data_IF_362024456289
#
_entry.id   IF_362024456289
#
_cell.length_a   1.000
_cell.length_b   1.000
_cell.length_c   1.000
_cell.angle_alpha   90.00
_cell.angle_beta   90.00
_cell.angle_gamma   90.00
#
_symmetry.space_group_name_H-M   'P 1'
#
loop_
_entity.id
_entity.type
_entity.pdbx_description
1 polymer ?
#
# COMPACT_ATOMS: atom_id res chain seq x y z
N UNK A 1 2.11 21.52 -14.78
CA UNK A 1 1.33 21.19 -14.43
C UNK A 1 1.58 19.16 -14.48
N UNK A 2 2.66 18.87 -14.10
CA UNK A 2 3.14 17.52 -14.07
C UNK A 2 3.03 16.72 -13.10
N UNK A 3 2.10 15.66 -14.36
CA UNK A 3 1.71 14.33 -13.73
C UNK A 3 2.66 13.37 -13.28
N UNK A 4 2.94 13.23 -11.75
CA UNK A 4 3.83 12.50 -11.27
C UNK A 4 3.75 10.82 -12.00
N UNK A 5 4.82 10.06 -11.97
CA UNK A 5 4.85 8.58 -12.51
C UNK A 5 4.26 8.02 -11.42
N UNK A 6 2.93 8.01 -11.74
CA UNK A 6 2.02 6.13 -11.21
C UNK A 6 0.87 6.65 -12.53
N UNK A 7 1.65 6.20 -13.29
CA UNK A 7 0.67 5.44 -14.29
C UNK A 7 1.42 4.59 -15.63
N UNK A 8 2.17 3.68 -14.96
CA UNK A 8 2.08 2.41 -15.91
C UNK A 8 1.51 0.94 -15.21
N UNK A 9 0.14 1.19 -15.17
CA UNK A 9 -0.43 0.03 -15.48
C UNK A 9 -0.06 -0.43 -16.51
N UNK A 10 1.24 -1.74 -16.27
CA UNK A 10 1.49 -2.25 -17.66
C UNK A 10 -0.05 -2.86 -17.75
N UNK A 11 -0.40 -1.93 -19.69
CA UNK A 11 -0.83 -2.80 -20.52
C UNK A 11 -0.84 -4.72 -20.87
N UNK A 12 -1.19 -5.28 -19.90
CA UNK A 12 -1.55 -6.70 -19.79
C UNK A 12 -2.29 -7.34 -19.74
N UNK A 13 -3.36 -7.03 -19.55
CA UNK A 13 -4.85 -7.77 -19.19
C UNK A 13 -4.80 -8.81 -19.65
N UNK A 14 -3.56 -10.22 -19.07
CA UNK A 14 -4.03 -11.06 -19.22
C UNK A 14 -5.82 -11.56 -19.31
N UNK A 15 -6.64 -11.98 -20.25
CA UNK A 15 -8.32 -12.14 -20.08
C UNK A 15 -8.78 -12.48 -18.44
N UNK A 16 -8.50 -11.29 -17.66
CA UNK A 16 -9.58 -11.62 -16.47
C UNK A 16 -10.72 -11.17 -16.65
N UNK A 17 -12.08 -11.79 -16.55
CA UNK A 17 -12.90 -11.03 -17.34
C UNK A 17 -13.82 -10.28 -15.44
N UNK A 18 -13.06 -8.82 -15.87
CA UNK A 18 -13.91 -8.05 -14.90
C UNK A 18 -14.74 -8.07 -14.93
N UNK A 19 -15.98 -7.50 -13.91
CA UNK A 19 -17.23 -6.94 -13.43
C UNK A 19 -17.21 -5.81 -15.15
N UNK A 20 -18.35 -4.77 -15.48
CA UNK A 20 -18.00 -4.00 -16.87
C UNK A 20 -17.65 -2.33 -16.09
N UNK A 21 -17.05 -2.67 -15.52
CA UNK A 21 -15.90 -1.25 -14.73
C UNK A 21 -14.66 -1.78 -14.84
N UNK A 22 -14.05 -0.47 -15.55
CA UNK A 22 -12.54 -0.63 -15.77
C UNK A 22 -11.52 -0.07 -14.50
N UNK A 23 -10.81 -0.93 -14.39
CA UNK A 23 -9.62 -1.12 -13.16
C UNK A 23 -9.64 0.62 -13.09
N UNK A 24 -9.50 0.92 -11.37
CA UNK A 24 -9.46 2.23 -10.54
C UNK A 24 -8.39 2.48 -9.65
N UNK A 25 -8.06 3.42 -9.61
CA UNK A 25 -7.32 3.52 -8.47
C UNK A 25 -7.11 5.02 -7.59
N UNK A 26 -7.25 5.36 -6.75
CA UNK A 26 -7.36 6.55 -5.57
C UNK A 26 -6.18 6.43 -4.83
N UNK A 27 -4.96 7.26 -4.66
CA UNK A 27 -3.94 7.48 -3.45
C UNK A 27 -4.48 8.55 -2.83
N UNK A 28 -4.07 8.62 -1.29
CA UNK A 28 -4.05 10.26 -1.19
C UNK A 28 -3.26 9.98 0.46
N UNK A 29 -2.21 11.06 0.69
CA UNK A 29 -1.24 11.16 1.25
C UNK A 29 0.54 11.74 1.19
N UNK A 30 1.47 11.11 1.55
CA UNK A 30 2.38 11.50 1.69
C UNK A 30 3.19 10.44 -0.11
N UNK A 31 3.83 11.43 -0.55
CA UNK A 31 4.96 10.85 -1.48
C UNK A 31 6.15 11.02 -1.42
N UNK A 32 7.43 10.14 -1.78
CA UNK A 32 8.61 10.34 -1.96
C UNK A 32 8.90 9.93 -3.64
N UNK A 33 9.38 11.14 -4.51
CA UNK A 33 10.11 11.02 -5.63
C UNK A 33 11.48 11.88 -5.73
N UNK A 34 12.45 11.35 -6.46
CA UNK A 34 13.46 12.31 -6.65
C UNK A 34 14.33 12.86 -5.50
N UNK A 35 14.09 11.99 -4.58
CA UNK A 35 15.05 12.74 -2.95
C UNK A 35 13.99 13.70 -1.99
N UNK A 36 12.77 14.26 -2.79
CA UNK A 36 11.87 15.28 -2.16
C UNK A 36 10.51 14.43 -1.69
N UNK A 37 10.32 14.72 -0.39
CA UNK A 37 9.02 14.18 0.23
C UNK A 37 8.24 15.10 -0.02
N UNK A 38 7.24 15.19 -0.28
CA UNK A 38 5.84 16.03 -0.25
C UNK A 38 4.29 15.00 0.30
N UNK A 39 3.22 16.18 0.33
CA UNK A 39 1.95 15.78 0.42
C UNK A 39 1.21 15.75 -0.98
N UNK A 40 0.85 14.52 -1.75
CA UNK A 40 0.00 14.57 -2.78
C UNK A 40 -0.97 15.45 -2.78
N UNK A 41 -1.50 15.78 -4.08
CA UNK A 41 -2.43 16.51 -4.25
C UNK A 41 -3.92 16.40 -4.39
N UNK A 42 -4.25 14.79 -4.20
CA UNK A 42 -5.22 14.20 -3.84
C UNK A 42 -5.72 14.45 -2.17
N UNK A 43 -4.52 14.55 -1.10
CA UNK A 43 -4.59 14.61 -0.09
C UNK A 43 -5.26 16.23 0.30
N UNK A 44 -4.83 16.93 -0.37
CA UNK A 44 -5.29 18.52 -0.35
C UNK A 44 -6.69 18.92 -0.75
N UNK A 45 -6.78 17.97 -2.09
CA UNK A 45 -7.85 18.27 -2.72
C UNK A 45 -9.31 17.31 -2.35
N UNK A 46 -8.85 16.39 -1.71
CA UNK A 46 -9.87 15.47 -1.03
C UNK A 46 -9.73 15.31 0.26
N UNK A 47 -10.09 16.08 1.06
CA UNK A 47 -9.28 16.11 2.65
C UNK A 47 -9.89 15.22 3.50
N UNK A 48 -11.80 15.53 3.26
CA UNK A 48 -12.71 14.66 4.12
C UNK A 48 -12.11 13.40 3.49
N UNK A 49 -11.97 12.32 2.64
CA UNK A 49 -12.07 11.13 1.84
C UNK A 49 -11.12 10.71 2.84
N UNK A 50 -9.32 11.71 2.13
CA UNK A 50 -8.42 11.53 3.28
C UNK A 50 -8.63 10.98 4.69
N UNK A 51 -9.74 11.63 5.24
CA UNK A 51 -10.01 11.52 6.94
C UNK A 51 -10.61 10.21 7.12
N UNK A 52 -11.87 9.93 5.90
CA UNK A 52 -12.77 8.64 6.25
C UNK A 52 -11.49 7.33 6.20
N UNK A 53 -10.64 7.63 5.39
CA UNK A 53 -9.49 6.68 4.85
C UNK A 53 -8.77 6.05 5.71
N UNK A 54 -8.01 7.42 6.38
CA UNK A 54 -7.21 7.40 7.68
C UNK A 54 -7.74 6.57 8.63
N UNK A 55 -9.32 6.90 9.18
CA UNK A 55 -9.69 6.43 10.19
C UNK A 55 -10.23 5.25 9.81
N UNK A 56 -10.56 4.66 8.89
CA UNK A 56 -10.84 3.04 8.52
C UNK A 56 -9.45 2.37 9.14
N UNK A 57 -8.15 2.87 8.41
CA UNK A 57 -6.75 2.39 8.94
C UNK A 57 -6.65 2.37 10.68
N UNK A 58 -6.94 3.25 10.82
CA UNK A 58 -6.77 3.63 12.50
C UNK A 58 -7.70 2.78 12.99
N UNK A 59 -9.04 2.67 12.95
CA UNK A 59 -9.94 1.94 13.86
C UNK A 59 -9.60 0.26 13.29
N UNK A 60 -9.29 -0.37 12.49
CA UNK A 60 -8.59 -2.02 11.70
C UNK A 60 -7.23 -2.12 12.18
N UNK A 61 -6.18 -0.92 12.54
CA UNK A 61 -5.00 -1.09 12.57
C UNK A 61 -4.27 -0.04 13.60
N UNK A 62 -4.88 -0.17 14.89
CA UNK A 62 -3.97 1.25 15.42
C UNK A 62 -3.10 1.11 15.63
N UNK A 63 -2.28 0.02 15.50
CA UNK A 63 -0.68 0.20 16.02
C UNK A 63 -0.16 0.87 14.38
N UNK A 64 -0.62 1.05 13.23
CA UNK A 64 -0.11 0.69 11.83
C UNK A 64 0.59 2.25 11.60
N UNK A 65 1.65 2.45 11.35
CA UNK A 65 2.50 3.41 10.67
C UNK A 65 1.93 3.58 9.14
N UNK A 66 1.92 4.68 8.73
CA UNK A 66 1.53 5.08 7.75
C UNK A 66 1.24 6.53 7.34
N UNK A 67 1.84 7.00 6.15
CA UNK A 67 2.06 8.25 5.44
C UNK A 67 1.28 8.35 4.36
N UNK A 68 0.48 7.46 3.86
CA UNK A 68 -0.20 7.17 2.30
C UNK A 68 -1.37 5.96 2.65
N UNK A 69 -2.42 6.45 2.00
CA UNK A 69 -3.86 5.25 2.19
C UNK A 69 -4.23 5.55 0.25
N UNK A 70 -4.44 4.15 -0.36
CA UNK A 70 -4.90 3.96 -2.27
C UNK A 70 -6.58 3.31 -1.70
N UNK A 71 -6.78 3.46 -2.62
CA UNK A 71 -8.23 2.29 -2.78
C UNK A 71 -7.76 1.97 -4.24
N UNK A 72 -7.74 0.69 -4.48
CA UNK A 72 -7.36 -0.12 -5.80
C UNK A 72 -8.81 -1.12 -6.03
N UNK A 73 -9.49 -0.69 -7.30
CA UNK A 73 -10.27 -1.53 -7.50
C UNK A 73 -10.22 -2.69 -8.82
N UNK A 74 -10.07 -3.45 -9.08
CA UNK A 74 -9.64 -4.60 -9.95
C UNK A 74 -8.59 -4.20 -10.34
N UNK A 75 -7.21 -3.77 -9.58
CA UNK A 75 -6.00 -3.57 -10.10
C UNK A 75 -5.20 -5.32 -9.79
N UNK A 76 -4.08 -5.83 -11.25
CA UNK A 76 -3.45 -6.47 -11.14
C UNK A 76 -1.99 -5.87 -10.76
N UNK A 77 -1.07 -6.13 -10.46
CA UNK A 77 0.05 -5.78 -10.13
C UNK A 77 1.50 -7.47 -10.36
N UNK A 78 2.00 -7.26 -11.40
CA UNK A 78 3.51 -7.94 -11.58
C UNK A 78 4.23 -7.98 -10.25
N UNK A 79 4.71 -9.29 -10.19
CA UNK A 79 5.35 -9.15 -9.04
C UNK A 79 6.96 -7.69 -8.86
N UNK A 80 6.83 -7.49 -7.76
CA UNK A 80 7.35 -6.01 -7.44
C UNK A 80 7.87 -6.02 -6.22
N UNK A 81 8.81 -5.15 -5.87
CA UNK A 81 8.96 -4.65 -3.99
C UNK A 81 8.99 -2.91 -3.94
N UNK A 82 8.56 -2.63 -3.16
CA UNK A 82 8.24 -1.19 -3.00
C UNK A 82 9.21 -0.57 -2.42
N UNK A 83 10.29 -0.35 -3.90
CA UNK A 83 11.22 0.06 -3.16
C UNK A 83 11.23 1.93 -2.31
N UNK A 84 10.29 2.43 -2.49
CA UNK A 84 9.99 3.59 -2.13
C UNK A 84 9.78 3.36 -0.62
N UNK A 85 9.07 2.25 -0.10
CA UNK A 85 8.15 2.23 0.70
C UNK A 85 9.12 2.17 2.31
N UNK A 86 8.80 2.75 3.63
CA UNK A 86 9.70 2.83 4.58
C UNK A 86 10.64 0.66 5.15
N UNK A 87 11.28 0.62 5.55
CA UNK A 87 11.86 -0.66 5.07
C UNK A 87 11.79 -1.54 6.49
N UNK A 88 11.03 -0.42 7.43
CA UNK A 88 10.45 -1.47 8.84
C UNK A 88 9.12 -1.11 9.19
N UNK A 89 8.26 -0.59 8.59
CA UNK A 89 6.90 -0.49 8.19
C UNK A 89 5.89 -1.53 7.48
N UNK A 90 5.51 -2.29 8.04
CA UNK A 90 4.77 -2.93 6.96
C UNK A 90 3.61 -2.18 5.97
N UNK A 91 3.20 -2.84 4.82
CA UNK A 91 2.03 -2.23 4.72
C UNK A 91 1.27 -3.10 4.77
N UNK A 92 -0.17 -2.71 4.69
CA UNK A 92 -1.12 -2.87 5.23
C UNK A 92 -2.39 -3.33 3.83
N UNK A 93 -3.24 -4.45 3.74
CA UNK A 93 -4.03 -4.11 2.91
C UNK A 93 -5.88 -4.69 3.44
N UNK A 94 -6.89 -3.76 3.85
CA UNK A 94 -8.19 -4.11 3.94
C UNK A 94 -8.91 -4.39 2.80
N UNK A 95 -9.55 -5.86 2.69
CA UNK A 95 -10.29 -6.01 1.49
C UNK A 95 -11.89 -5.47 2.08
N UNK A 96 -12.49 -4.02 0.66
CA UNK A 96 -13.32 -3.69 1.13
C UNK A 96 -15.20 -4.29 0.12
N UNK A 97 -14.43 -5.62 -0.59
CA UNK A 97 -15.52 -6.35 -1.27
C UNK A 97 -15.34 -7.80 -0.98
N UNK A 98 -16.25 -8.64 -1.63
CA UNK A 98 -15.85 -10.30 -1.61
C UNK A 98 -15.12 -10.59 -2.91
N UNK A 99 -14.37 -11.47 -3.05
CA UNK A 99 -14.19 -12.09 -4.34
C UNK A 99 -13.56 -13.49 -3.96
N UNK A 100 -13.12 -14.20 -5.12
CA UNK A 100 -12.86 -16.06 -4.73
C UNK A 100 -10.99 -15.51 -5.53
N UNK A 101 -10.04 -16.35 -4.92
CA UNK A 101 -8.28 -15.89 -5.29
C UNK A 101 -8.32 -14.60 -4.96
N UNK A 102 -6.97 -14.10 -5.60
CA UNK A 102 -6.71 -12.81 -5.40
C UNK A 102 -5.93 -12.22 -4.14
N UNK A 103 -5.49 -13.56 -3.58
CA UNK A 103 -4.25 -13.38 -2.28
C UNK A 103 -3.17 -12.65 -2.42
N UNK A 104 -2.26 -12.67 -1.96
CA UNK A 104 -1.12 -11.87 -1.77
C UNK A 104 -0.11 -12.76 -1.57
N UNK A 105 0.69 -12.97 -2.45
CA UNK A 105 1.98 -14.02 -2.73
C UNK A 105 3.21 -13.29 -2.12
N UNK A 106 3.90 -13.39 -1.46
CA UNK A 106 5.10 -12.89 -0.78
C UNK A 106 6.14 -13.80 -0.80
N UNK A 107 7.09 -13.53 -1.58
CA UNK A 107 8.43 -14.09 -1.29
C UNK A 107 8.87 -14.40 0.01
N UNK A 108 9.51 -15.58 0.37
CA UNK A 108 10.15 -16.18 1.48
C UNK A 108 10.45 -17.41 1.15
N UNK A 109 11.92 -17.84 1.68
CA UNK A 109 13.09 -18.37 1.95
C UNK A 109 12.26 -20.11 3.01
N UNK A 110 10.59 -19.30 3.91
CA UNK A 110 10.46 -20.67 4.41
C UNK A 110 9.03 -20.44 3.37
N UNK A 111 8.63 -20.35 2.54
CA UNK A 111 7.76 -20.81 1.32
C UNK A 111 7.64 -21.53 0.35
N UNK A 112 6.71 -22.14 0.40
CA UNK A 112 6.54 -23.38 -0.55
C UNK A 112 5.97 -23.12 -1.88
N UNK A 113 5.35 -22.40 -2.44
CA UNK A 113 4.35 -21.90 -3.19
C UNK A 113 5.09 -20.80 -4.38
N UNK A 114 5.66 -21.54 -5.16
CA UNK A 114 6.64 -20.98 -6.75
C UNK A 114 5.09 -20.14 -7.27
N UNK A 115 5.42 -19.15 -8.18
CA UNK A 115 4.69 -18.70 -9.44
C UNK A 115 5.23 -18.70 -10.61
N UNK A 116 6.70 -18.84 -10.69
CA UNK A 116 6.96 -19.17 -12.15
C UNK A 116 7.94 -20.55 -11.83
N UNK A 117 7.98 -21.24 -12.47
CA UNK A 117 8.90 -22.67 -12.70
C UNK A 117 10.62 -22.66 -11.95
N UNK A 118 11.47 -21.33 -12.36
CA UNK A 118 12.45 -20.90 -12.15
C UNK A 118 12.41 -20.10 -10.67
N UNK A 119 11.53 -19.50 -10.52
CA UNK A 119 11.25 -18.22 -9.60
C UNK A 119 11.27 -18.84 -8.27
N UNK A 120 11.71 -17.30 -7.30
CA UNK A 120 12.02 -17.63 -5.76
C UNK A 120 10.29 -18.23 -4.90
N UNK A 121 10.45 -18.96 -3.98
CA UNK A 121 9.37 -19.47 -3.22
C UNK A 121 8.91 -18.31 -2.82
N UNK A 122 7.56 -18.63 -2.01
CA UNK A 122 6.79 -17.74 -1.31
C UNK A 122 5.26 -18.22 -0.66
N UNK A 123 5.11 -17.48 0.73
CA UNK A 123 3.82 -17.39 1.34
C UNK A 123 2.59 -16.84 0.08
N UNK A 124 1.86 -18.06 0.05
CA UNK A 124 0.45 -16.98 0.18
C UNK A 124 0.22 -16.76 1.40
N UNK A 125 -0.83 -15.39 1.38
CA UNK A 125 -1.84 -15.05 2.52
C UNK A 125 -2.94 -13.93 2.10
N UNK A 126 -3.98 -15.05 2.58
CA UNK A 126 -5.41 -14.61 2.65
C UNK A 126 -5.45 -13.63 2.39
N UNK A 127 -6.46 -12.62 2.03
CA UNK A 127 -6.71 -11.01 2.07
C UNK A 127 -8.02 -11.04 2.52
N UNK A 128 -7.69 -11.33 3.84
CA UNK A 128 -9.10 -11.68 4.23
C UNK A 128 -9.33 -10.23 5.79
N UNK A 129 -10.67 -10.04 6.22
CA UNK A 129 -10.62 -9.35 7.27
C UNK A 129 -10.12 -9.81 8.60
N UNK A 130 -9.86 -8.65 9.15
CA UNK A 130 -10.19 -7.53 9.52
C UNK A 130 -8.98 -6.90 8.43
N UNK A 131 -7.14 -7.17 7.83
CA UNK A 131 -6.61 -6.52 7.26
C UNK A 131 -5.44 -7.86 7.66
N UNK A 132 -4.89 -8.05 6.19
CA UNK A 132 -3.63 -8.62 6.15
C UNK A 132 -2.07 -7.29 6.26
N UNK A 133 -0.80 -7.58 7.07
CA UNK A 133 0.37 -6.99 6.75
C UNK A 133 1.66 -7.46 6.40
N UNK A 134 2.30 -7.07 5.33
CA UNK A 134 3.29 -8.13 5.30
C UNK A 134 4.31 -6.37 5.09
N UNK A 135 5.90 -7.61 4.08
CA UNK A 135 6.85 -6.69 4.55
C UNK A 135 6.94 -6.19 2.90
N UNK A 136 6.92 -4.89 2.44
CA UNK A 136 7.20 -4.47 1.34
C UNK A 136 7.97 -4.21 0.35
N UNK A 137 9.17 -4.73 1.36
CA UNK A 137 10.86 -4.91 0.50
C UNK A 137 11.06 -5.84 0.38
N UNK A 138 10.27 -7.09 0.48
CA UNK A 138 10.21 -8.69 -0.14
C UNK A 138 9.46 -8.54 -1.42
N UNK A 139 9.85 -9.34 -2.47
CA UNK A 139 8.84 -9.57 -3.87
C UNK A 139 7.55 -9.99 -3.54
N UNK A 140 6.59 -9.19 -4.05
CA UNK A 140 5.21 -9.74 -3.93
C UNK A 140 4.15 -9.59 -5.15
N UNK A 141 3.07 -10.16 -5.04
CA UNK A 141 2.11 -9.88 -6.43
C UNK A 141 0.92 -10.62 -6.00
N UNK A 142 -0.21 -9.71 -6.60
CA UNK A 142 -1.46 -10.36 -6.12
C UNK A 142 -1.71 -11.26 -6.98
N UNK A 143 -2.31 -13.11 -6.43
CA UNK A 143 -2.92 -14.21 -7.71
C UNK A 143 -3.80 -13.57 -8.34
N UNK A 144 -3.94 -14.07 -9.55
CA UNK A 144 -5.21 -14.11 -10.38
C UNK A 144 -6.49 -14.13 -9.28
N UNK A 145 -7.66 -13.48 -9.27
CA UNK A 145 -9.08 -13.82 -9.04
C UNK A 145 -10.22 -13.51 -9.74
N UNK A 146 -11.98 -13.84 -9.07
CA UNK A 146 -12.50 -13.60 -9.85
C UNK A 146 -13.58 -12.47 -9.16
N UNK A 147 -14.32 -11.98 -10.00
CA UNK A 147 -15.45 -10.83 -9.26
C UNK A 147 -14.57 -9.64 -9.44
N UNK A 148 -15.32 -8.96 -8.92
CA UNK A 148 -14.54 -7.36 -8.32
C UNK A 148 -13.98 -7.13 -6.97
N UNK A 149 -12.88 -6.93 -6.93
CA UNK A 149 -11.80 -6.92 -5.84
C UNK A 149 -11.99 -5.95 -5.74
N UNK A 150 -12.17 -5.21 -4.63
CA UNK A 150 -11.68 -3.30 -4.00
C UNK A 150 -11.29 -3.72 -2.34
N UNK A 151 -9.94 -3.16 -2.95
CA UNK A 151 -9.11 -3.10 -1.59
C UNK A 151 -8.35 -1.75 -0.82
N UNK A 152 -8.58 -1.68 0.00
CA UNK A 152 -7.70 -0.11 0.93
C UNK A 152 -6.81 -0.60 1.30
N UNK A 153 -5.95 -0.07 0.73
CA UNK A 153 -4.11 -0.36 1.04
C UNK A 153 -3.42 0.97 2.24
N UNK A 154 -2.63 0.71 2.69
CA UNK A 154 -2.11 1.14 3.56
C UNK A 154 -0.61 1.05 3.28
N UNK A 155 0.52 2.32 3.13
CA UNK A 155 1.95 2.09 3.56
C UNK A 155 2.51 3.45 3.96
N UNK A 156 3.72 3.27 4.36
CA UNK A 156 4.51 4.85 4.80
C UNK A 156 5.57 4.54 3.66
N UNK A 157 6.08 5.79 3.25
CA UNK A 157 7.05 6.60 2.59
C UNK A 157 8.33 5.74 3.08
N UNK A 158 9.68 5.94 2.51
CA UNK A 158 10.85 5.55 3.30
C UNK A 158 11.39 7.68 3.59
N UNK A 159 11.88 7.74 4.43
CA UNK A 159 12.81 9.13 4.73
C UNK A 159 11.37 9.62 5.15
N UNK A 160 10.68 9.47 5.60
CA UNK A 160 9.66 10.60 6.11
C UNK A 160 10.20 11.84 6.53
N UNK A 161 11.63 11.67 7.32
CA UNK A 161 12.04 12.93 8.02
C UNK A 161 12.20 13.66 7.16
N UNK A 162 11.97 13.51 6.13
CA UNK A 162 12.43 14.59 4.62
C UNK A 162 10.82 15.46 4.43
N UNK A 163 9.58 15.02 5.19
CA UNK A 163 9.07 15.86 4.95
C UNK A 163 8.85 17.16 5.94
N UNK A 164 8.55 18.15 5.73
CA UNK A 164 8.92 19.45 6.05
C UNK A 164 7.41 19.88 7.13
N UNK A 165 7.60 20.50 8.69
CA UNK A 165 6.81 20.60 9.43
C UNK A 165 5.31 20.55 9.35
N UNK A 166 5.24 21.67 8.04
CA UNK A 166 4.20 21.81 7.60
C UNK A 166 3.41 20.57 7.05
N UNK A 167 3.78 19.74 5.95
CA UNK A 167 3.79 18.58 5.28
C UNK A 167 3.20 17.90 6.58
N UNK A 168 4.08 17.57 7.62
CA UNK A 168 4.01 16.69 8.75
C UNK A 168 2.72 16.52 9.78
N UNK A 169 2.41 18.50 9.69
CA UNK A 169 0.90 18.79 10.23
C UNK A 169 0.20 18.36 9.81
N UNK A 170 0.26 18.56 8.48
CA UNK A 170 -0.87 18.61 7.75
C UNK A 170 -1.45 16.79 7.75
N UNK A 171 -0.68 16.43 6.94
CA UNK A 171 -0.66 14.58 7.14
C UNK A 171 -1.01 13.92 8.77
N UNK A 172 -0.79 14.58 9.98
CA UNK A 172 -1.32 13.85 11.32
C UNK A 172 -2.42 14.76 11.35
N UNK A 173 -2.67 15.92 11.21
CA UNK A 173 -4.51 16.34 10.82
C UNK A 173 -5.38 15.35 10.19
N UNK A 174 -4.65 14.64 9.08
CA UNK A 174 -5.38 13.98 8.33
C UNK A 174 -5.65 12.95 8.66
N UNK A 175 -5.19 12.31 9.98
CA UNK A 175 -4.96 11.76 10.89
C UNK A 175 -3.69 10.40 10.60
N UNK A 176 -2.87 10.45 9.51
CA UNK A 176 -1.28 9.75 9.36
C UNK A 176 -0.85 9.47 10.44
N UNK A 177 -0.40 8.54 10.74
CA UNK A 177 0.58 7.97 11.51
C UNK A 177 2.01 8.09 11.17
N UNK A 178 3.02 9.12 10.80
CA UNK A 178 4.20 9.09 10.74
C UNK A 178 4.87 8.68 11.76
N UNK A 179 6.03 7.60 11.18
CA UNK A 179 7.09 6.76 11.59
C UNK A 179 8.46 7.94 12.25
N UNK A 180 8.92 8.63 11.29
CA UNK A 180 9.18 9.41 12.49
C UNK A 180 9.31 10.56 13.48
N UNK A 181 7.94 10.64 14.02
CA UNK A 181 7.42 11.32 14.97
C UNK A 181 6.97 10.35 16.46
N UNK A 182 7.51 9.35 16.04
CA UNK A 182 7.45 8.43 17.17
C UNK A 182 8.57 8.90 18.42
N UNK A 183 8.20 8.83 19.55
CA UNK A 183 9.23 8.93 20.60
C UNK A 183 10.21 8.20 20.61
N UNK A 184 11.76 8.78 20.40
CA UNK A 184 13.12 8.08 20.34
C UNK A 184 12.63 6.32 21.09
N UNK A 185 12.04 5.42 20.74
CA UNK A 185 12.88 4.01 21.02
C UNK A 185 14.00 3.83 21.66
N UNK A 186 14.27 3.39 22.93
CA UNK A 186 15.28 2.94 23.32
C UNK A 186 15.83 1.44 21.70
N UNK A 187 16.96 2.08 21.45
CA UNK A 187 16.97 1.11 19.91
C UNK A 187 17.05 -0.51 21.18
N UNK A 188 16.59 -1.46 20.75
CA UNK A 188 16.52 -2.67 21.40
C UNK A 188 17.34 -3.79 20.69
N UNK A 189 18.58 -2.81 19.82
CA UNK A 189 19.38 -3.22 19.26
C UNK A 189 20.87 -2.41 19.56
N UNK A 190 21.22 -1.24 20.68
CA UNK A 190 21.72 -1.15 21.30
C UNK A 190 22.20 -1.07 23.09
#
# INVERSE_FOLDING_TARGET
MVLLPAQQATRNVSEQHFGPTLPCYFGTGAYIFGGQAGVNAHARAFPWVTRLLCSVVRSLCPAAYFSNVFLSYNIASKPHVDCHNHRHVPNYLIPLSRWEGGDLWVASPRGCTQREPEGPCGRVMPISLPYISFNPRVQHAVLPWTRNRFVLGAFHIREDWRLNDASSDFLSDQGFQLYSLQPARSDPYM
#
